data_IF_906612378656
#
_entry.id   IF_906612378656
#
_cell.length_a   1.000
_cell.length_b   1.000
_cell.length_c   1.000
_cell.angle_alpha   90.00
_cell.angle_beta   90.00
_cell.angle_gamma   90.00
#
_symmetry.space_group_name_H-M   'P 1'
#
loop_
_entity.id
_entity.type
_entity.pdbx_description
1 polymer ?
#
# COMPACT_ATOMS: atom_id res chain seq x y z
N UNK A 1 -1.05 -11.92 23.05
CA UNK A 1 0.02 -10.93 21.52
C UNK A 1 -0.58 -10.11 20.89
N UNK A 2 -0.89 -8.88 20.41
CA UNK A 2 -1.33 -8.51 19.45
C UNK A 2 -0.91 -8.68 18.08
N UNK A 3 -1.47 -9.77 17.50
CA UNK A 3 -1.36 -10.13 15.93
C UNK A 3 -1.04 -8.92 15.57
N UNK A 4 -0.26 -8.76 14.59
CA UNK A 4 0.35 -7.74 13.92
C UNK A 4 -0.70 -7.58 12.69
N UNK A 5 -1.43 -6.77 12.30
CA UNK A 5 -2.52 -5.76 10.98
C UNK A 5 -1.86 -4.79 10.24
N UNK A 6 -2.86 -4.63 9.38
CA UNK A 6 -2.17 -3.86 8.33
C UNK A 6 -1.96 -2.47 9.07
N UNK A 7 -2.93 -1.90 9.49
CA UNK A 7 -2.04 -0.29 9.84
C UNK A 7 -1.11 -0.58 11.21
N UNK A 8 -0.84 -1.33 12.15
CA UNK A 8 0.34 -1.87 12.92
C UNK A 8 1.27 -1.85 12.26
N UNK A 9 1.34 -2.79 11.00
CA UNK A 9 2.46 -3.07 10.20
C UNK A 9 3.27 -1.74 9.66
N UNK A 10 2.10 -0.86 8.98
CA UNK A 10 2.25 0.37 8.51
C UNK A 10 2.89 1.32 9.49
N UNK A 11 2.58 1.86 10.70
CA UNK A 11 3.36 2.10 11.81
C UNK A 11 4.55 1.62 12.25
N UNK A 12 4.54 0.47 11.99
CA UNK A 12 6.15 0.56 12.79
C UNK A 12 6.75 0.83 11.52
N UNK A 13 6.70 0.86 10.07
CA UNK A 13 8.13 1.42 9.01
C UNK A 13 8.26 3.16 9.88
N UNK A 14 7.50 3.42 10.60
CA UNK A 14 7.82 5.17 11.32
C UNK A 14 8.82 5.18 11.97
N UNK A 15 10.08 6.21 11.09
CA UNK A 15 11.19 6.05 11.36
C UNK A 15 12.30 5.08 10.60
N UNK A 16 12.04 4.43 9.42
CA UNK A 16 12.62 4.02 8.96
C UNK A 16 13.43 4.49 8.03
N UNK A 17 14.72 4.33 8.33
CA UNK A 17 15.17 5.50 7.23
C UNK A 17 15.59 5.15 5.99
N UNK A 18 16.08 3.45 5.76
CA UNK A 18 15.62 3.04 4.10
C UNK A 18 15.69 1.65 4.62
N UNK A 19 14.91 0.98 3.18
CA UNK A 19 14.31 -0.36 3.26
C UNK A 19 15.42 -1.00 2.81
N UNK A 20 15.77 -2.50 4.19
CA UNK A 20 16.57 -3.41 3.34
C UNK A 20 15.35 -4.31 3.73
N UNK A 21 16.29 -5.95 3.40
CA UNK A 21 15.58 -7.14 2.84
C UNK A 21 14.26 -6.70 4.17
N UNK A 22 14.20 -7.30 5.46
CA UNK A 22 13.31 -7.21 6.20
C UNK A 22 12.18 -5.98 6.20
N UNK A 23 12.72 -4.75 6.45
CA UNK A 23 11.83 -3.93 5.49
C UNK A 23 11.03 -3.74 4.24
N UNK A 24 11.55 -4.35 3.54
CA UNK A 24 11.04 -4.65 2.09
C UNK A 24 9.93 -5.88 2.12
N UNK A 25 10.14 -6.75 2.82
CA UNK A 25 9.40 -7.77 3.05
C UNK A 25 8.32 -7.88 3.95
N UNK A 26 8.41 -6.51 4.79
CA UNK A 26 6.98 -5.96 5.82
C UNK A 26 6.33 -5.25 4.60
N UNK A 27 6.82 -4.23 3.81
CA UNK A 27 6.38 -3.48 2.72
C UNK A 27 5.52 -4.28 2.03
N UNK A 28 6.32 -5.56 1.30
CA UNK A 28 5.50 -6.58 0.47
C UNK A 28 4.02 -7.09 1.14
N UNK A 29 4.40 -7.72 2.59
CA UNK A 29 2.85 -8.14 3.27
C UNK A 29 1.56 -6.90 3.33
N UNK A 30 2.14 -5.49 3.68
CA UNK A 30 1.34 -4.39 3.31
C UNK A 30 0.93 -4.10 2.44
N UNK A 31 1.51 -4.29 0.90
CA UNK A 31 0.74 -3.90 -0.31
C UNK A 31 0.26 -4.74 -0.68
N UNK A 32 0.33 -6.44 -0.33
CA UNK A 32 -0.70 -7.28 -0.70
C UNK A 32 -1.80 -7.52 0.12
N UNK A 33 -2.06 -6.73 1.82
CA UNK A 33 -3.35 -6.25 2.22
C UNK A 33 -3.61 -5.18 1.61
N UNK A 34 -3.22 -4.24 1.44
CA UNK A 34 -3.72 -3.34 0.18
C UNK A 34 -4.69 -3.36 -0.49
N UNK A 35 -4.60 -5.02 -1.45
CA UNK A 35 -5.76 -5.09 -2.10
C UNK A 35 -6.83 -5.39 -1.43
N UNK A 36 -6.59 -6.28 -0.52
CA UNK A 36 -7.87 -6.62 0.48
C UNK A 36 -8.65 -5.19 0.88
N UNK A 37 -7.87 -4.11 1.38
CA UNK A 37 -8.32 -2.89 2.35
C UNK A 37 -9.08 -2.17 1.29
N UNK A 38 -8.38 -2.32 -0.03
CA UNK A 38 -9.24 -1.34 -1.14
C UNK A 38 -10.68 -2.18 -1.51
N UNK A 39 -10.49 -3.50 -1.45
CA UNK A 39 -11.59 -4.11 -1.84
C UNK A 39 -12.72 -4.17 -1.28
N UNK A 40 -12.14 -4.56 -0.02
CA UNK A 40 -13.37 -4.03 1.73
C UNK A 40 -13.95 -3.11 1.63
N UNK A 41 -12.99 -1.49 1.24
CA UNK A 41 -13.91 -0.36 0.94
C UNK A 41 -14.70 -0.22 -0.03
N UNK A 42 -14.62 -0.83 -1.66
CA UNK A 42 -15.15 -0.97 -2.13
C UNK A 42 -16.70 -1.85 -1.83
N UNK A 43 -16.43 -3.23 -1.46
CA UNK A 43 -17.46 -3.94 -0.76
C UNK A 43 -18.55 -2.94 -0.01
N UNK A 44 -18.57 -1.79 1.02
CA UNK A 44 -18.74 -1.35 1.82
C UNK A 44 -19.16 0.07 1.95
N UNK A 45 -18.37 1.03 0.66
CA UNK A 45 -19.07 1.86 -0.18
C UNK A 45 -20.38 2.81 -0.56
N UNK A 46 -20.98 1.68 -0.62
CA UNK A 46 -22.83 1.61 -0.74
C UNK A 46 -23.02 2.20 -1.91
N UNK A 47 -21.79 2.85 -3.13
CA UNK A 47 -22.31 3.42 -4.26
C UNK A 47 -20.67 3.00 -5.44
N UNK A 48 -21.82 2.73 -6.52
CA UNK A 48 -21.15 1.87 -7.60
C UNK A 48 -19.87 2.42 -8.03
N UNK A 49 -19.74 3.73 -8.48
CA UNK A 49 -18.76 4.35 -9.15
C UNK A 49 -17.47 4.49 -8.25
N UNK A 50 -17.86 4.75 -7.10
CA UNK A 50 -16.82 4.92 -5.95
C UNK A 50 -16.19 3.24 -5.84
N UNK A 51 -16.97 2.42 -5.89
CA UNK A 51 -16.09 1.23 -5.71
C UNK A 51 -15.75 0.76 -7.49
N UNK A 52 -16.19 0.88 -8.29
CA UNK A 52 -14.81 0.84 -9.26
C UNK A 52 -13.77 1.61 -9.27
N UNK A 53 -13.62 2.30 -9.29
CA UNK A 53 -12.48 3.52 -8.34
C UNK A 53 -11.25 2.93 -7.63
N UNK A 54 -12.26 2.26 -6.39
CA UNK A 54 -11.70 1.51 -5.32
C UNK A 54 -10.90 0.32 -5.76
N UNK A 55 -11.42 -0.48 -6.89
CA UNK A 55 -10.99 -1.78 -7.09
C UNK A 55 -10.17 -1.64 -8.18
N UNK A 56 -9.97 -0.45 -8.67
CA UNK A 56 -8.52 0.26 -9.37
C UNK A 56 -7.56 0.42 -8.88
N UNK A 57 -7.26 0.88 -7.36
CA UNK A 57 -6.70 0.86 -6.33
C UNK A 57 -6.13 -0.33 -6.07
N UNK A 58 -6.92 -1.25 -5.91
CA UNK A 58 -6.88 -2.63 -5.28
C UNK A 58 -5.60 -3.28 -6.19
N UNK A 59 -6.13 -3.24 -7.33
CA UNK A 59 -5.35 -3.92 -8.52
C UNK A 59 -4.16 -3.66 -8.37
N UNK A 60 -3.91 -2.00 -8.20
CA UNK A 60 -2.75 -1.58 -8.51
C UNK A 60 -1.47 -1.72 -7.59
N UNK A 61 -2.65 -2.09 -6.23
CA UNK A 61 -1.22 -2.91 -4.96
C UNK A 61 -0.82 -4.16 -5.24
N UNK A 62 -0.89 -4.76 -6.11
CA UNK A 62 -0.61 -5.75 -6.57
C UNK A 62 0.79 -5.93 -7.26
N UNK A 63 0.62 -4.88 -8.19
CA UNK A 63 1.54 -3.88 -8.90
C UNK A 63 2.96 -3.86 -7.78
N UNK A 64 2.32 -2.92 -6.57
CA UNK A 64 3.52 -2.50 -5.78
C UNK A 64 4.40 -3.87 -4.83
N UNK A 65 3.73 -4.81 -4.49
CA UNK A 65 3.95 -6.19 -4.02
C UNK A 65 4.73 -6.53 -5.19
N UNK A 66 4.36 -6.44 -6.69
CA UNK A 66 5.28 -7.39 -7.22
C UNK A 66 6.79 -6.34 -7.39
N UNK A 67 6.82 -5.29 -7.41
CA UNK A 67 8.06 -4.22 -7.72
C UNK A 67 8.86 -4.65 -6.15
N UNK A 68 8.06 -4.54 -5.11
CA UNK A 68 9.11 -4.96 -3.93
C UNK A 68 9.97 -6.25 -3.78
N UNK A 69 8.68 -7.54 -4.37
CA UNK A 69 9.88 -8.28 -4.25
C UNK A 69 10.42 -8.61 -5.30
N UNK A 70 10.56 -7.88 -6.57
CA UNK A 70 11.51 -7.26 -7.42
C UNK A 70 12.80 -6.73 -6.56
N UNK A 71 12.84 -5.91 -5.92
CA UNK A 71 13.94 -5.23 -4.95
C UNK A 71 14.37 -6.03 -3.80
N UNK A 72 13.19 -7.02 -3.39
CA UNK A 72 14.16 -8.20 -2.66
C UNK A 72 14.78 -8.54 -3.32
N UNK A 73 14.99 -9.38 -4.44
CA UNK A 73 15.52 -10.22 -5.67
C UNK A 73 17.04 -9.18 -5.78
N UNK A 74 17.19 -8.57 -5.91
CA UNK A 74 18.20 -7.51 -6.45
C UNK A 74 18.84 -7.43 -5.10
N UNK A 75 18.11 -7.20 -4.05
CA UNK A 75 19.46 -7.14 -2.69
C UNK A 75 19.98 -8.53 -2.20
N UNK A 76 19.31 -9.45 -2.48
CA UNK A 76 19.43 -10.92 -2.13
C UNK A 76 20.70 -11.47 -3.42
N UNK A 77 20.85 -10.65 -4.42
CA UNK A 77 21.25 -11.28 -5.70
C UNK A 77 20.88 -12.61 -6.41
N UNK A 78 19.27 -12.98 -5.76
CA UNK A 78 18.85 -14.01 -6.30
C UNK A 78 17.42 -13.70 -6.51
N UNK A 79 16.74 -15.55 -7.58
CA UNK A 79 15.47 -14.57 -7.01
C UNK A 79 14.46 -14.86 -5.85
N UNK A 80 14.11 -13.72 -5.21
CA UNK A 80 13.25 -14.38 -4.33
C UNK A 80 11.45 -14.40 -4.21
N UNK A 81 10.97 -15.47 -3.50
CA UNK A 81 9.62 -15.66 -3.24
C UNK A 81 9.31 -15.58 -1.94
N UNK A 82 8.02 -15.32 -1.47
CA UNK A 82 7.19 -15.28 0.09
C UNK A 82 7.46 -16.89 0.04
N UNK A 83 7.73 -17.15 1.36
CA UNK A 83 7.13 -18.22 1.72
C UNK A 83 6.16 -18.37 2.30
N UNK A 84 4.78 -19.14 2.64
CA UNK A 84 3.77 -19.49 2.71
C UNK A 84 3.44 -18.34 4.02
N UNK A 85 3.89 -18.08 5.48
CA UNK A 85 4.05 -17.73 6.22
C UNK A 85 3.76 -15.94 5.34
N UNK A 86 4.81 -15.57 4.65
CA UNK A 86 4.77 -14.32 4.03
C UNK A 86 3.63 -14.05 3.21
N UNK A 87 3.05 -14.94 2.70
CA UNK A 87 1.66 -15.04 1.57
C UNK A 87 0.72 -14.64 2.58
N UNK A 88 0.54 -15.32 3.74
CA UNK A 88 -0.57 -15.22 4.90
C UNK A 88 -0.83 -13.55 4.54
N UNK A 89 -2.07 -12.92 4.02
CA UNK A 89 -2.10 -11.31 4.42
C UNK A 89 -2.69 -11.11 5.62
N UNK A 90 -1.79 -9.51 6.17
CA UNK A 90 -2.49 -9.05 7.36
C UNK A 90 -4.03 -9.12 7.09
N UNK A 91 -4.33 -8.91 8.49
CA UNK A 91 -5.56 -8.54 8.68
C UNK A 91 -5.99 -7.05 8.80
N UNK A 92 -6.95 -6.56 8.03
CA UNK A 92 -7.25 -5.17 7.57
C UNK A 92 -8.76 -5.34 8.86
N UNK A 93 -9.02 -4.41 9.78
CA UNK A 93 -9.85 -3.88 10.59
C UNK A 93 -10.28 -2.81 10.23
N UNK A 94 -11.35 -3.06 9.40
CA UNK A 94 -12.05 -1.86 9.01
C UNK A 94 -13.31 -1.97 9.63
N UNK A 95 -14.37 -0.72 9.80
CA UNK A 95 -15.65 -1.08 10.38
C UNK A 95 -16.81 -1.11 8.95
N UNK A 96 -18.08 -1.54 9.60
CA UNK A 96 -18.90 -2.58 8.78
C UNK A 96 -19.38 -1.79 7.84
N UNK A 97 -19.62 -0.56 8.25
CA UNK A 97 -20.08 0.51 7.19
C UNK A 97 -18.84 1.74 7.20
N UNK A 98 -18.84 2.16 5.86
CA UNK A 98 -17.21 3.19 5.24
C UNK A 98 -18.48 4.37 4.91
N UNK A 99 -18.14 5.41 5.75
CA UNK A 99 -18.52 6.71 5.38
C UNK A 99 -17.57 7.90 4.30
N UNK A 100 -17.91 9.15 4.57
CA UNK A 100 -16.86 9.30 3.37
C UNK A 100 -16.02 10.65 4.24
N UNK A 101 -15.87 10.92 5.44
CA UNK A 101 -15.05 11.28 6.17
C UNK A 101 -13.91 10.11 6.42
N UNK A 102 -13.85 8.91 6.44
CA UNK A 102 -13.03 7.73 5.91
C UNK A 102 -11.83 8.13 5.06
N UNK A 103 -12.30 8.52 3.61
CA UNK A 103 -11.76 8.52 2.72
C UNK A 103 -11.03 9.89 2.88
N UNK A 104 -10.96 10.62 3.34
CA UNK A 104 -9.85 11.73 4.46
C UNK A 104 -8.83 11.31 4.66
N UNK A 105 -8.88 10.50 5.46
CA UNK A 105 -7.75 9.38 6.31
C UNK A 105 -6.93 8.78 5.53
N UNK A 106 -7.70 7.94 3.87
CA UNK A 106 -7.07 7.39 2.94
C UNK A 106 -6.73 8.02 2.16
N UNK A 107 -7.23 9.41 1.76
CA UNK A 107 -5.88 10.25 1.18
C UNK A 107 -5.34 10.60 1.52
N UNK A 108 -4.98 11.04 2.94
CA UNK A 108 -3.57 11.12 3.52
C UNK A 108 -2.64 10.05 3.94
N UNK A 109 -3.02 8.76 4.24
CA UNK A 109 -2.90 7.83 4.38
C UNK A 109 -1.95 7.25 2.54
N UNK A 110 -2.71 7.94 1.27
CA UNK A 110 -2.40 7.55 0.28
C UNK A 110 -0.63 8.20 -0.31
N UNK A 111 -0.99 9.71 0.23
CA UNK A 111 0.05 10.88 0.09
C UNK A 111 1.03 10.69 0.92
N UNK A 112 0.90 10.21 2.50
CA UNK A 112 1.98 9.68 3.04
C UNK A 112 2.75 8.28 2.72
N UNK A 113 2.16 7.57 2.15
CA UNK A 113 2.60 6.40 1.22
C UNK A 113 3.72 7.00 0.41
N UNK A 114 3.30 7.89 -0.92
CA UNK A 114 4.37 8.59 -2.08
C UNK A 114 5.69 9.02 -1.01
N UNK A 115 5.71 9.65 0.18
CA UNK A 115 6.21 10.41 0.71
C UNK A 115 7.25 9.15 1.25
N UNK A 116 7.04 8.33 1.19
CA UNK A 116 7.64 7.04 2.08
C UNK A 116 8.37 6.93 1.22
N UNK A 117 8.14 6.27 0.17
CA UNK A 117 8.24 5.72 -1.22
C UNK A 117 10.21 6.93 -2.13
N UNK A 118 9.18 8.08 -1.43
CA UNK A 118 10.26 8.84 -2.39
C UNK A 118 11.22 9.32 -1.26
N UNK A 119 11.31 9.07 -0.21
CA UNK A 119 12.41 9.58 1.09
C UNK A 119 13.23 8.26 0.63
N UNK A 120 12.73 6.92 1.07
CA UNK A 120 13.66 5.83 0.45
C UNK A 120 14.01 5.55 -0.67
N UNK A 121 13.61 6.12 -1.73
CA UNK A 121 14.09 6.35 -2.94
C UNK A 121 15.77 7.16 -2.54
N UNK A 122 15.05 8.47 -1.75
CA UNK A 122 16.73 9.19 -1.75
C UNK A 122 17.58 7.93 -1.20
N UNK A 123 17.36 7.84 -0.40
CA UNK A 123 18.62 6.92 0.12
C UNK A 123 18.96 5.53 -0.11
N UNK A 124 18.10 5.27 -1.13
CA UNK A 124 18.82 3.98 -2.46
C UNK A 124 20.15 4.03 -3.03
N UNK A 125 20.93 3.79 -2.98
CA UNK A 125 21.92 3.17 -3.70
C UNK A 125 22.11 2.49 -5.06
N UNK A 126 21.09 1.28 -5.21
CA UNK A 126 21.12 1.12 -6.24
C UNK A 126 19.88 1.67 -7.52
N UNK A 127 20.18 2.21 -8.18
CA UNK A 127 19.73 3.05 -9.07
C UNK A 127 18.09 2.07 -9.69
N UNK A 128 18.31 0.90 -9.70
CA UNK A 128 17.26 -0.24 -9.95
C UNK A 128 16.08 -0.14 -9.20
N UNK A 129 16.43 -0.38 -7.48
CA UNK A 129 15.85 -0.45 -6.31
C UNK A 129 15.26 0.97 -6.47
N UNK A 130 16.36 2.16 -6.49
CA UNK A 130 15.52 3.68 -6.35
C UNK A 130 14.26 3.94 -7.65
N UNK A 131 14.93 3.35 -8.79
CA UNK A 131 13.74 3.43 -9.52
C UNK A 131 12.46 3.08 -9.52
N UNK A 132 12.34 1.66 -8.64
CA UNK A 132 11.32 1.09 -8.51
C UNK A 132 10.38 1.76 -7.31
N UNK A 133 11.38 1.95 -6.17
CA UNK A 133 10.61 3.22 -5.27
C UNK A 133 9.83 4.21 -5.72
N UNK A 134 10.47 5.34 -6.67
CA UNK A 134 9.56 6.17 -7.05
C UNK A 134 8.76 5.94 -8.42
N UNK A 135 8.66 4.35 -8.65
CA UNK A 135 7.24 4.06 -9.75
C UNK A 135 6.28 3.85 -8.67
N UNK A 136 6.69 3.18 -7.49
CA UNK A 136 5.02 3.03 -6.71
C UNK A 136 4.69 4.54 -5.77
N UNK A 137 5.83 5.06 -5.55
CA UNK A 137 5.50 6.07 -4.96
C UNK A 137 4.36 7.35 -5.79
N UNK A 138 4.88 7.42 -7.23
CA UNK A 138 3.80 8.40 -8.04
C UNK A 138 2.66 7.50 -8.27
N UNK A 139 2.25 6.05 -7.67
CA UNK A 139 1.02 5.30 -7.93
C UNK A 139 0.53 5.61 -6.82
N UNK A 140 0.70 5.85 -5.63
CA UNK A 140 0.18 6.36 -4.34
C UNK A 140 -0.46 7.78 -4.54
N UNK A 141 0.20 8.45 -5.23
CA UNK A 141 -0.52 9.51 -5.38
C UNK A 141 -1.93 9.45 -6.41
N UNK A 142 -1.53 9.18 -7.37
CA UNK A 142 -2.75 8.33 -8.48
C UNK A 142 -4.13 7.64 -7.69
N UNK A 143 -3.93 6.76 -6.50
CA UNK A 143 -4.43 6.40 -5.60
C UNK A 143 -5.30 7.46 -4.34
N UNK A 144 -4.53 8.41 -4.40
CA UNK A 144 -4.91 9.38 -3.91
C UNK A 144 -6.05 10.17 -4.17
N UNK A 145 -5.52 10.58 -5.48
CA UNK A 145 -6.85 11.24 -6.24
C UNK A 145 -8.08 10.36 -6.74
N UNK A 146 -8.05 8.73 -6.39
CA UNK A 146 -9.41 8.28 -6.74
C UNK A 146 -9.87 7.92 -5.20
N UNK A 147 -9.35 8.31 -4.24
CA UNK A 147 -9.65 8.10 -3.25
C UNK A 147 -10.49 9.74 -2.90
N UNK A 148 -9.92 10.88 -3.27
CA UNK A 148 -10.70 11.88 -2.94
C UNK A 148 -11.71 11.98 -3.98
N UNK A 149 -11.63 11.22 -5.22
CA UNK A 149 -12.96 11.60 -6.29
C UNK A 149 -13.89 10.46 -5.23
N UNK A 150 -13.42 9.47 -4.57
CA UNK A 150 -14.53 8.66 -3.77
C UNK A 150 -15.22 9.87 -2.75
N UNK A 151 -14.81 10.50 -1.78
CA UNK A 151 -14.88 11.47 -0.94
C UNK A 151 -15.98 12.37 -1.49
N UNK A 152 -16.34 13.31 -2.53
CA UNK A 152 -16.50 13.73 -3.38
C UNK A 152 -17.58 13.41 -3.64
N UNK A 153 -17.85 11.97 -4.49
CA UNK A 153 -18.98 11.59 -4.92
C UNK A 153 -19.66 11.26 -3.33
N UNK A 154 -19.12 10.54 -2.28
CA UNK A 154 -19.91 10.25 -1.24
C UNK A 154 -20.44 11.64 -0.38
N UNK A 155 -20.35 12.90 -0.79
CA UNK A 155 -21.09 14.44 -0.06
C UNK A 155 -21.61 15.04 -1.00
N UNK A 156 -21.78 14.68 -2.47
CA UNK A 156 -22.77 15.05 -3.42
C UNK A 156 -24.51 15.31 -3.21
#
# INVERSE_FOLDING_TARGET
>A
MSEQNFFTANASLSGVDKLEVPELKLMYRIEMAGELFYNILADRVGNDTAADLLRKNAVEERGHARRLARMISIKLGHEWEPTAEEAELLAVPLPETIDSKMFAAVVQGELNGDVGYQRWADAESDDEVERLLRLNGREETIHAGRAQQVFDLLNA
#
